data_IF_650464570325
#
_entry.id   IF_650464570325
#
_cell.length_a   1.000
_cell.length_b   1.000
_cell.length_c   1.000
_cell.angle_alpha   90.00
_cell.angle_beta   90.00
_cell.angle_gamma   90.00
#
_symmetry.space_group_name_H-M   'P 1'
#
loop_
_entity.id
_entity.type
_entity.pdbx_description
1 polymer ?
#
# COMPACT_ATOMS: atom_id res chain seq x y z
N UNK A 1 9.67 -4.99 3.59
CA UNK A 1 8.85 -4.94 2.82
C UNK A 1 8.43 -6.71 2.88
N UNK A 2 9.19 -7.03 1.86
CA UNK A 2 8.73 -8.70 1.19
C UNK A 2 9.67 -9.52 2.72
N UNK A 3 10.82 -9.25 3.34
CA UNK A 3 11.00 -10.05 4.58
C UNK A 3 10.12 -9.85 5.83
N UNK A 4 9.16 -8.97 5.72
CA UNK A 4 7.69 -8.74 6.50
C UNK A 4 6.87 -9.67 6.30
N UNK A 5 6.44 -9.74 5.00
CA UNK A 5 5.37 -10.25 4.56
C UNK A 5 5.84 -11.93 4.35
N UNK A 6 6.98 -12.78 4.01
CA UNK A 6 7.44 -13.79 4.25
C UNK A 6 7.41 -14.39 5.86
N UNK A 7 7.49 -13.38 6.70
CA UNK A 7 7.46 -13.52 8.01
C UNK A 7 6.20 -13.81 8.68
N UNK A 8 5.05 -13.76 8.07
CA UNK A 8 3.74 -14.02 8.65
C UNK A 8 3.44 -15.03 7.68
N UNK A 9 4.13 -15.86 7.01
CA UNK A 9 3.57 -16.80 6.42
C UNK A 9 2.70 -16.70 4.89
N UNK A 10 2.84 -15.04 4.64
CA UNK A 10 1.90 -14.65 3.37
C UNK A 10 2.95 -14.61 2.10
N UNK A 11 2.70 -15.12 1.27
CA UNK A 11 3.26 -14.58 -0.22
C UNK A 11 2.84 -12.86 -1.06
N UNK A 12 3.70 -12.55 -1.53
CA UNK A 12 3.86 -11.39 -2.16
C UNK A 12 3.08 -11.65 -3.81
N UNK A 13 2.62 -10.39 -4.08
CA UNK A 13 2.14 -10.54 -5.80
C UNK A 13 2.03 -9.21 -6.17
N UNK A 14 2.46 -8.95 -7.66
CA UNK A 14 2.62 -7.49 -8.50
C UNK A 14 3.63 -6.99 -8.19
N UNK A 15 4.69 -7.60 -8.22
CA UNK A 15 5.99 -6.60 -7.68
C UNK A 15 6.57 -6.10 -9.20
N UNK A 16 5.88 -6.44 -10.12
CA UNK A 16 6.32 -5.92 -11.31
C UNK A 16 5.60 -4.24 -11.39
N UNK A 17 5.13 -4.38 -10.67
CA UNK A 17 3.90 -2.96 -10.63
C UNK A 17 4.18 -2.24 -8.94
N UNK A 18 5.10 -2.61 -8.12
CA UNK A 18 5.44 -2.45 -7.14
C UNK A 18 5.92 -0.63 -6.93
N UNK A 19 6.10 -0.56 -8.29
CA UNK A 19 6.38 0.99 -8.40
C UNK A 19 5.59 1.81 -9.54
N UNK A 20 4.84 3.18 -8.98
CA UNK A 20 4.06 3.85 -9.98
C UNK A 20 4.91 4.40 -10.91
N UNK A 21 4.25 3.73 -12.07
CA UNK A 21 4.69 4.55 -13.79
C UNK A 21 4.21 5.80 -13.26
N UNK A 22 5.60 6.74 -14.33
CA UNK A 22 5.30 8.66 -14.15
C UNK A 22 4.26 8.75 -14.89
N UNK A 23 3.74 7.69 -15.78
CA UNK A 23 2.38 8.06 -16.95
C UNK A 23 1.33 8.04 -15.88
N UNK A 24 1.61 7.21 -15.32
CA UNK A 24 0.46 6.42 -14.26
C UNK A 24 0.06 7.54 -13.04
N UNK A 25 1.36 8.50 -12.66
CA UNK A 25 1.35 9.15 -11.58
C UNK A 25 0.99 10.98 -11.81
N UNK A 26 1.14 11.10 -13.43
CA UNK A 26 1.37 12.04 -14.26
C UNK A 26 -0.44 12.10 -13.95
N UNK A 27 -0.84 11.27 -14.62
CA UNK A 27 -2.61 10.96 -14.77
C UNK A 27 -3.33 11.13 -13.69
N UNK A 28 -2.90 10.43 -12.61
CA UNK A 28 -3.51 10.34 -11.05
C UNK A 28 -3.49 11.86 -10.58
N UNK A 29 -2.55 12.72 -10.50
CA UNK A 29 -2.16 13.80 -10.32
C UNK A 29 -3.00 14.95 -10.70
N UNK A 30 -3.18 15.03 -12.32
CA UNK A 30 -4.14 15.59 -13.23
C UNK A 30 -5.51 15.58 -12.80
N UNK A 31 -5.68 13.82 -12.80
CA UNK A 31 -7.17 13.68 -12.18
C UNK A 31 -7.69 14.52 -10.66
N UNK A 32 -6.55 14.76 -9.73
CA UNK A 32 -7.26 15.29 -8.40
C UNK A 32 -7.21 16.90 -8.72
N UNK A 33 -6.03 17.17 -9.39
CA UNK A 33 -6.34 18.74 -9.69
C UNK A 33 -7.42 19.13 -10.95
N UNK A 34 -8.24 18.08 -11.11
CA UNK A 34 -9.29 18.32 -12.23
C UNK A 34 -10.24 18.46 -10.99
N UNK A 35 -10.39 17.48 -10.22
CA UNK A 35 -10.94 17.66 -8.85
C UNK A 35 -10.98 18.85 -7.85
N UNK A 36 -10.54 19.82 -8.10
CA UNK A 36 -10.44 21.07 -7.57
C UNK A 36 -9.03 21.14 -6.48
N UNK A 37 -8.28 19.89 -6.29
CA UNK A 37 -7.10 19.96 -5.79
C UNK A 37 -6.44 21.27 -6.52
N UNK A 38 -4.90 21.97 -5.23
CA UNK A 38 -4.17 22.41 -5.64
C UNK A 38 -2.95 21.29 -6.06
N UNK A 39 -2.04 21.77 -7.18
CA UNK A 39 -0.83 20.63 -7.46
C UNK A 39 0.14 19.90 -6.27
N UNK A 40 0.11 20.96 -5.74
CA UNK A 40 0.70 20.17 -4.39
C UNK A 40 -0.08 19.48 -3.07
N UNK A 41 -1.42 19.38 -3.36
CA UNK A 41 -1.88 18.57 -2.51
C UNK A 41 -2.61 17.26 -3.61
N UNK A 42 -2.74 17.53 -4.60
CA UNK A 42 -2.67 16.13 -5.65
C UNK A 42 -1.57 15.19 -5.06
N UNK A 43 -0.24 16.28 -5.51
CA UNK A 43 0.74 15.00 -4.96
C UNK A 43 0.99 14.27 -4.09
N UNK A 44 0.93 15.30 -3.41
CA UNK A 44 0.54 14.65 -1.18
C UNK A 44 -0.63 13.88 -1.40
N UNK A 45 -1.64 13.51 -2.10
CA UNK A 45 -2.40 12.82 -2.14
C UNK A 45 -2.18 11.59 -3.01
N UNK A 46 -1.05 11.29 -3.13
CA UNK A 46 -0.96 9.66 -3.72
C UNK A 46 -0.20 8.86 -3.07
N UNK A 47 -1.07 8.00 -2.24
CA UNK A 47 -0.51 7.25 -1.18
C UNK A 47 0.35 5.83 -1.48
N UNK A 48 0.50 5.66 -2.88
CA UNK A 48 0.56 4.08 -3.84
C UNK A 48 1.79 4.96 -4.68
N UNK A 49 2.69 5.32 -4.23
CA UNK A 49 4.36 5.58 -5.58
C UNK A 49 4.10 4.07 -5.37
N UNK A 50 4.91 3.64 -4.16
CA UNK A 50 5.77 2.72 -3.59
C UNK A 50 4.54 1.26 -2.94
N UNK A 51 4.21 -0.01 -3.86
CA UNK A 51 3.07 -0.54 -3.30
C UNK A 51 3.70 -1.78 -2.81
N UNK A 52 3.26 -2.66 -1.90
CA UNK A 52 3.23 -4.07 -1.73
C UNK A 52 2.39 -4.47 -1.45
N UNK A 53 1.87 -5.77 -2.32
CA UNK A 53 0.63 -6.87 -1.83
C UNK A 53 1.16 -8.29 -0.96
N UNK A 54 0.59 -7.88 -0.06
CA UNK A 54 0.25 -9.18 0.91
C UNK A 54 -0.20 -10.25 0.60
N UNK A 55 -0.72 -11.49 0.09
CA UNK A 55 -1.86 -12.24 0.43
C UNK A 55 -1.93 -13.39 1.24
N UNK A 56 -2.60 -13.39 1.90
CA UNK A 56 -2.84 -14.26 3.08
C UNK A 56 -3.97 -15.33 2.97
N UNK A 57 -3.67 -16.45 3.48
CA UNK A 57 -4.27 -17.70 3.34
C UNK A 57 -5.68 -17.18 4.02
N UNK A 58 -7.60 -18.11 3.26
CA UNK A 58 -8.53 -17.78 4.00
C UNK A 58 -8.64 -18.03 5.43
N UNK A 59 -7.89 -18.91 5.64
CA UNK A 59 -8.35 -19.47 7.19
C UNK A 59 -7.76 -19.00 8.48
N UNK A 60 -6.36 -18.54 7.87
CA UNK A 60 -5.77 -18.01 8.57
C UNK A 60 -5.47 -16.28 8.68
N UNK A 61 -6.52 -15.91 7.62
CA UNK A 61 -6.48 -14.21 7.24
C UNK A 61 -6.44 -13.44 8.56
N UNK A 62 -7.21 -13.49 9.24
CA UNK A 62 -7.52 -12.51 10.45
C UNK A 62 -6.02 -12.59 10.94
N UNK A 63 -5.80 -14.19 11.32
CA UNK A 63 -4.26 -13.70 12.42
C UNK A 63 -3.08 -13.71 11.79
N UNK A 64 -3.12 -13.55 10.38
CA UNK A 64 -1.84 -13.31 9.37
C UNK A 64 -1.91 -11.73 9.28
N UNK A 65 -3.19 -10.97 9.01
CA UNK A 65 -3.29 -9.67 9.37
C UNK A 65 -3.00 -8.98 10.52
N UNK A 66 -3.35 -9.43 11.51
CA UNK A 66 -2.64 -9.02 12.89
C UNK A 66 -1.41 -9.43 13.02
N UNK A 67 -0.72 -10.22 13.01
CA UNK A 67 0.64 -10.18 12.96
C UNK A 67 1.86 -9.47 12.16
N UNK A 68 1.00 -9.17 10.55
CA UNK A 68 1.62 -8.31 9.65
C UNK A 68 1.86 -7.03 10.19
N UNK A 69 0.22 -6.45 11.08
CA UNK A 69 0.81 -5.18 11.30
C UNK A 69 1.36 -4.94 12.53
N UNK A 70 0.88 -6.21 13.57
CA UNK A 70 2.11 -5.56 14.54
C UNK A 70 3.70 -5.54 13.99
N UNK A 71 3.85 -6.56 13.21
CA UNK A 71 5.86 -6.91 12.42
C UNK A 71 6.14 -5.12 11.98
N UNK A 72 4.71 -4.60 11.27
CA UNK A 72 4.85 -3.29 10.87
C UNK A 72 5.30 -1.99 11.64
N UNK A 73 4.30 -2.11 12.67
CA UNK A 73 4.88 -1.39 13.74
C UNK A 73 5.67 -1.41 14.49
N UNK A 74 6.48 -2.88 14.87
CA UNK A 74 7.82 -3.03 15.29
C UNK A 74 8.60 -2.35 14.19
N UNK A 75 8.32 -2.43 13.08
CA UNK A 75 9.60 -1.22 12.07
C UNK A 75 9.54 -0.56 12.06
N UNK A 76 8.52 -0.09 12.92
CA UNK A 76 8.68 1.71 12.77
C UNK A 76 7.18 2.26 11.78
N UNK A 77 6.91 1.91 11.15
CA UNK A 77 5.46 1.89 10.17
C UNK A 77 4.50 2.13 11.06
N UNK A 78 3.97 3.33 10.30
CA UNK A 78 1.93 3.65 11.15
C UNK A 78 1.22 3.12 10.32
N UNK A 79 -0.08 2.22 10.56
CA UNK A 79 -1.29 2.36 9.88
C UNK A 79 -1.76 4.19 9.53
N UNK A 80 -2.38 4.61 8.89
CA UNK A 80 -3.22 5.47 8.14
C UNK A 80 -4.32 5.39 8.46
N UNK A 81 -4.78 4.27 7.27
CA UNK A 81 -6.30 3.97 6.76
C UNK A 81 -6.09 2.35 6.81
N UNK A 82 -7.17 2.03 7.29
CA UNK A 82 -7.57 0.70 7.03
C UNK A 82 -9.22 0.70 6.63
N UNK A 83 -9.65 -0.20 5.53
CA UNK A 83 -10.98 0.16 4.48
C UNK A 83 -11.19 -1.53 4.47
N UNK A 84 -12.25 -1.54 4.73
CA UNK A 84 -13.53 -3.34 4.67
C UNK A 84 -14.90 -1.96 4.06
N UNK A 85 -14.31 -2.22 2.68
CA UNK A 85 -15.35 -1.49 1.93
C UNK A 85 -16.68 -2.28 0.67
#
# INVERSE_FOLDING_TARGET
MLSIISSVSATSAGLEHRLKSFDSLKRKVATEMLAGMGEQQALNSVKDILRYTAIFEVETFVEQYQMMQQKLKDKGYKTIIVKNS
#
